data_IF_219353001925
#
_entry.id   IF_219353001925
#
_cell.length_a   1.000
_cell.length_b   1.000
_cell.length_c   1.000
_cell.angle_alpha   90.00
_cell.angle_beta   90.00
_cell.angle_gamma   90.00
#
_symmetry.space_group_name_H-M   'P 1'
#
loop_
_entity.id
_entity.type
_entity.pdbx_description
1 polymer ?
#
# COMPACT_ATOMS: atom_id res chain seq x y z
N UNK A 1 3.63 -29.31 -13.38
CA UNK A 1 3.56 -28.03 -14.44
C UNK A 1 4.67 -27.04 -13.46
N UNK A 2 5.19 -26.02 -14.24
CA UNK A 2 6.06 -24.99 -13.14
C UNK A 2 5.36 -23.61 -14.02
N UNK A 3 5.79 -22.47 -12.51
CA UNK A 3 5.12 -21.53 -12.41
C UNK A 3 6.34 -21.06 -12.10
N UNK A 4 6.55 -19.18 -12.89
CA UNK A 4 7.49 -18.00 -12.63
C UNK A 4 6.73 -16.98 -12.11
N UNK A 5 7.48 -16.35 -11.69
CA UNK A 5 6.99 -14.80 -11.59
C UNK A 5 8.03 -13.95 -12.59
N UNK A 6 7.06 -13.20 -13.69
CA UNK A 6 8.01 -12.96 -14.80
C UNK A 6 7.82 -11.18 -14.76
N UNK A 7 6.92 -10.47 -13.65
CA UNK A 7 6.83 -9.26 -13.22
C UNK A 7 6.74 -9.22 -12.06
N UNK A 8 7.23 -7.72 -11.28
CA UNK A 8 6.91 -7.34 -10.13
C UNK A 8 6.49 -5.62 -9.89
N UNK A 9 5.73 -5.38 -9.09
CA UNK A 9 5.64 -3.42 -8.83
C UNK A 9 5.58 -3.48 -7.49
N UNK A 10 5.94 -2.53 -7.24
CA UNK A 10 5.42 -1.76 -6.07
C UNK A 10 5.06 -0.17 -6.21
N UNK A 11 4.44 0.19 -4.78
CA UNK A 11 3.87 1.72 -4.34
C UNK A 11 4.46 2.04 -3.11
N UNK A 12 4.71 3.17 -2.79
CA UNK A 12 5.01 3.72 -1.41
C UNK A 12 4.09 5.11 -1.76
N UNK A 13 3.36 5.46 -0.90
CA UNK A 13 2.61 6.19 -0.78
C UNK A 13 3.57 7.49 -0.10
N UNK A 14 3.61 8.74 -0.76
CA UNK A 14 3.89 10.20 -0.01
C UNK A 14 5.98 9.80 -0.08
N UNK A 15 6.51 11.07 0.64
CA UNK A 15 7.76 11.29 0.24
C UNK A 15 8.78 9.98 1.58
N UNK A 16 9.61 9.64 1.67
CA UNK A 16 10.24 8.94 2.60
C UNK A 16 10.56 9.68 3.74
N UNK A 17 10.06 9.09 4.82
CA UNK A 17 9.70 9.99 6.13
C UNK A 17 10.32 9.31 7.20
N UNK A 18 11.65 10.09 7.51
CA UNK A 18 12.66 10.20 8.38
C UNK A 18 12.46 9.57 9.71
N UNK A 19 12.81 8.96 11.13
CA UNK A 19 12.90 8.51 11.70
C UNK A 19 12.43 9.50 13.06
N UNK A 20 12.76 10.80 12.72
CA UNK A 20 12.69 11.75 13.40
C UNK A 20 11.63 12.77 13.30
N UNK A 21 11.11 12.62 11.84
CA UNK A 21 9.81 13.01 11.75
C UNK A 21 8.67 12.06 11.79
N UNK A 22 8.80 10.98 12.44
CA UNK A 22 7.48 10.21 12.46
C UNK A 22 6.20 10.99 13.10
N UNK A 23 6.76 11.25 14.27
CA UNK A 23 5.49 11.97 15.28
C UNK A 23 5.12 13.31 14.51
N UNK A 24 5.60 13.88 13.79
CA UNK A 24 4.73 15.03 12.69
C UNK A 24 3.95 14.75 12.46
N UNK A 25 4.15 13.14 11.37
CA UNK A 25 3.25 12.91 10.49
C UNK A 25 1.83 12.13 10.79
N UNK A 26 2.05 11.34 11.86
CA UNK A 26 1.04 10.64 12.80
C UNK A 26 0.59 11.61 13.68
N UNK A 27 1.35 12.57 14.30
CA UNK A 27 1.07 13.23 15.37
C UNK A 27 0.57 12.40 17.11
N UNK A 28 0.69 13.13 18.13
CA UNK A 28 1.12 13.38 19.33
C UNK A 28 -0.74 12.86 20.38
N UNK A 29 -0.41 11.78 21.32
CA UNK A 29 -1.18 11.32 21.80
C UNK A 29 -1.42 12.46 22.67
N UNK A 30 -2.52 13.38 22.97
CA UNK A 30 -2.78 14.30 23.98
C UNK A 30 -1.84 15.30 24.32
N UNK A 31 -1.02 15.21 22.94
CA UNK A 31 -0.43 16.43 22.72
C UNK A 31 1.11 16.48 23.34
N UNK A 32 1.45 14.99 24.12
CA UNK A 32 2.72 14.53 24.81
C UNK A 32 3.37 13.72 23.63
N UNK A 33 4.31 13.75 23.57
CA UNK A 33 5.22 13.22 22.54
C UNK A 33 5.72 11.81 22.85
N UNK A 34 5.84 10.99 22.60
CA UNK A 34 6.20 9.36 22.68
C UNK A 34 7.16 9.02 23.23
N UNK A 35 7.47 8.74 24.72
CA UNK A 35 8.76 8.08 25.10
C UNK A 35 9.14 6.75 24.14
N UNK A 36 8.22 5.87 23.91
CA UNK A 36 8.30 5.03 23.71
C UNK A 36 8.79 4.32 22.43
N UNK A 37 8.55 5.76 21.29
CA UNK A 37 9.28 6.15 19.94
C UNK A 37 10.44 5.74 19.87
N UNK A 38 11.58 6.43 20.46
CA UNK A 38 12.84 6.36 20.76
C UNK A 38 13.34 4.89 20.86
N UNK A 39 12.47 4.25 21.43
CA UNK A 39 13.17 2.80 22.31
C UNK A 39 13.12 1.92 20.78
N UNK A 40 11.95 1.77 20.29
CA UNK A 40 10.82 0.87 19.03
C UNK A 40 12.06 1.54 17.97
N UNK A 41 12.14 2.44 17.73
CA UNK A 41 12.92 3.12 16.67
C UNK A 41 14.31 2.65 16.78
N UNK A 42 15.07 2.85 17.91
CA UNK A 42 16.41 2.30 17.88
C UNK A 42 16.52 0.68 18.00
N UNK A 43 15.25 -0.06 18.01
CA UNK A 43 15.67 -1.71 18.01
C UNK A 43 14.90 -1.93 17.02
N UNK A 44 14.08 -1.17 15.66
CA UNK A 44 13.85 -1.82 14.52
C UNK A 44 14.39 -1.21 13.16
N UNK A 45 15.40 -0.70 13.49
CA UNK A 45 16.58 0.06 12.79
C UNK A 45 16.10 0.57 11.30
N UNK A 46 14.61 0.76 11.52
CA UNK A 46 13.90 1.29 10.20
C UNK A 46 14.68 2.87 10.31
N UNK A 47 15.52 3.36 8.85
CA UNK A 47 15.63 4.71 8.80
C UNK A 47 14.69 5.67 8.22
N UNK A 48 14.05 5.10 7.21
CA UNK A 48 12.78 6.14 6.40
C UNK A 48 11.61 4.65 6.39
N UNK A 49 10.33 5.28 6.48
CA UNK A 49 9.17 4.77 6.39
C UNK A 49 8.28 6.02 5.04
N UNK A 50 7.10 5.03 4.46
CA UNK A 50 5.79 5.92 3.83
C UNK A 50 4.30 6.08 4.51
N UNK A 51 3.61 6.66 4.24
CA UNK A 51 2.48 7.27 4.86
C UNK A 51 1.79 7.45 4.24
N UNK A 52 0.51 6.90 4.16
CA UNK A 52 -0.82 7.07 2.93
C UNK A 52 -1.07 8.56 3.39
N UNK A 53 -0.81 9.14 4.22
CA UNK A 53 -1.57 10.32 5.76
C UNK A 53 -0.23 11.81 4.88
N UNK A 54 -1.07 12.85 4.64
CA UNK A 54 -0.51 13.74 4.91
C UNK A 54 -0.18 14.90 6.21
N UNK A 55 0.56 16.28 5.86
CA UNK A 55 1.17 16.96 7.00
C UNK A 55 -0.25 17.64 7.75
N UNK A 56 -1.32 17.40 7.09
CA UNK A 56 -2.95 17.97 8.36
C UNK A 56 -3.53 16.91 8.61
N UNK A 57 -3.37 15.58 8.29
CA UNK A 57 -3.46 14.42 8.77
C UNK A 57 -5.23 13.94 7.96
N UNK A 58 -4.68 14.08 6.41
CA UNK A 58 -5.59 13.26 5.45
C UNK A 58 -5.38 12.22 5.24
N UNK A 59 -6.12 11.59 5.01
CA UNK A 59 -5.58 10.58 3.91
C UNK A 59 -5.13 10.65 2.57
N UNK A 60 -4.24 10.42 2.34
CA UNK A 60 -4.21 10.48 0.82
C UNK A 60 -4.35 9.57 -0.12
N UNK A 61 -4.15 8.03 0.34
CA UNK A 61 -4.49 7.25 -0.82
C UNK A 61 -5.24 6.13 0.35
N UNK A 62 -6.22 5.12 0.03
CA UNK A 62 -6.94 4.00 0.52
C UNK A 62 -5.84 2.59 -0.21
N UNK A 63 -6.02 1.93 0.45
CA UNK A 63 -5.61 0.54 0.50
C UNK A 63 -5.71 0.48 -1.23
N UNK A 64 -6.85 0.23 -1.54
CA UNK A 64 -7.47 -0.02 -2.91
C UNK A 64 -6.14 0.77 -3.92
N UNK A 65 -6.11 2.24 -3.54
CA UNK A 65 -5.05 2.87 -4.30
C UNK A 65 -4.35 2.16 -4.29
N UNK A 66 -3.50 2.14 -3.51
CA UNK A 66 -1.82 1.49 -3.11
C UNK A 66 -2.20 0.62 -4.13
N UNK A 67 -2.32 -0.83 -3.72
CA UNK A 67 -2.50 -2.03 -4.39
C UNK A 67 -2.94 -1.97 -5.93
N UNK A 68 -3.70 -0.72 -6.36
CA UNK A 68 -3.82 -1.06 -7.69
C UNK A 68 -2.75 0.02 -8.37
N UNK A 69 -1.81 0.80 -7.53
CA UNK A 69 -0.85 1.84 -8.52
C UNK A 69 0.46 0.56 -8.15
N UNK A 70 0.34 -0.45 -7.31
CA UNK A 70 1.44 -1.58 -7.75
C UNK A 70 1.22 -2.21 -8.53
N UNK A 71 -0.08 -2.44 -8.73
CA UNK A 71 -0.60 -3.79 -9.86
C UNK A 71 -0.48 -2.85 -10.79
N UNK A 72 -0.52 -1.87 -11.29
CA UNK A 72 -0.39 -0.91 -12.44
C UNK A 72 0.90 -1.05 -12.96
N UNK A 73 1.78 -1.04 -12.29
CA UNK A 73 3.65 -0.97 -12.71
C UNK A 73 4.03 -2.07 -12.67
N UNK A 74 3.75 -3.45 -12.20
CA UNK A 74 3.56 -4.80 -12.32
C UNK A 74 3.38 -5.30 -13.90
N UNK A 75 1.61 -4.50 -14.30
CA UNK A 75 1.48 -5.14 -15.71
C UNK A 75 2.17 -4.07 -16.59
N UNK A 76 2.36 -3.13 -16.49
CA UNK A 76 2.70 -1.90 -17.35
C UNK A 76 4.46 -2.80 -17.78
N UNK A 77 4.71 -3.23 -17.24
CA UNK A 77 6.68 -3.78 -17.14
C UNK A 77 6.32 -5.65 -17.57
N UNK A 78 5.14 -6.05 -16.98
CA UNK A 78 4.56 -7.67 -17.63
C UNK A 78 4.83 -7.69 -19.24
N UNK A 79 4.59 -6.47 -20.21
CA UNK A 79 4.03 -6.58 -21.34
C UNK A 79 2.76 -7.35 -21.46
N UNK A 80 2.25 -7.82 -20.68
CA UNK A 80 1.11 -8.74 -21.12
C UNK A 80 -0.19 -7.50 -21.18
N UNK A 81 -1.05 -7.93 -22.29
CA UNK A 81 -2.19 -6.94 -22.23
C UNK A 81 -3.38 -7.69 -20.97
N UNK A 82 -3.73 -6.59 -20.25
CA UNK A 82 -4.83 -6.57 -19.49
C UNK A 82 -6.01 -7.99 -19.02
N UNK A 83 -6.36 -8.03 -20.48
CA UNK A 83 -7.05 -9.04 -20.87
C UNK A 83 -6.92 -10.95 -20.89
N UNK A 84 -5.40 -10.68 -20.32
CA UNK A 84 -5.16 -12.07 -20.62
C UNK A 84 -4.59 -11.84 -19.22
N UNK A 85 -5.02 -11.20 -18.17
CA UNK A 85 -5.03 -11.53 -16.72
C UNK A 85 -5.94 -12.26 -16.49
N UNK A 86 -6.24 -13.87 -15.98
CA UNK A 86 -7.00 -14.50 -15.61
C UNK A 86 -7.75 -14.49 -14.28
N UNK A 87 -6.83 -14.28 -13.33
CA UNK A 87 -7.23 -14.43 -12.00
C UNK A 87 -6.19 -13.15 -11.09
N UNK A 88 -7.55 -12.42 -10.31
CA UNK A 88 -6.50 -11.58 -9.03
C UNK A 88 -6.96 -11.78 -7.85
N UNK A 89 -5.63 -12.19 -6.87
CA UNK A 89 -5.85 -12.23 -5.62
C UNK A 89 -5.35 -10.94 -5.04
N UNK A 90 -5.76 -10.80 -3.90
CA UNK A 90 -5.51 -9.61 -2.93
C UNK A 90 -6.27 -9.48 -1.76
N UNK A 91 -4.95 -9.18 -1.02
CA UNK A 91 -5.06 -9.51 0.30
C UNK A 91 -4.32 -8.45 0.84
N UNK A 92 -4.92 -7.71 2.26
CA UNK A 92 -4.00 -6.94 3.16
C UNK A 92 -5.00 -7.06 4.81
N UNK A 93 -4.40 -6.88 5.91
CA UNK A 93 -4.95 -6.88 7.03
C UNK A 93 -6.32 -5.81 7.65
N UNK A 94 -5.99 -4.95 6.95
CA UNK A 94 -7.54 -3.81 7.35
C UNK A 94 -7.38 -3.57 6.29
N UNK A 95 -8.84 -3.73 5.59
CA UNK A 95 -9.08 -3.08 3.83
C UNK A 95 -9.76 -2.29 4.24
N UNK A 96 -10.09 -0.94 3.28
CA UNK A 96 -10.89 0.16 3.15
C UNK A 96 -12.48 -0.49 4.04
N UNK A 97 -12.77 -1.35 3.38
CA UNK A 97 -13.93 -1.85 3.73
C UNK A 97 -14.34 -3.16 4.37
N UNK A 98 -14.91 -3.77 5.27
CA UNK A 98 -15.14 -5.12 5.37
C UNK A 98 -15.72 -5.86 4.51
N UNK A 99 -16.34 -5.23 3.52
CA UNK A 99 -17.15 -5.75 2.26
C UNK A 99 -17.57 -4.60 1.32
N UNK A 100 -17.49 -4.68 0.04
CA UNK A 100 -17.07 -6.39 -0.87
C UNK A 100 -15.48 -6.76 -0.42
N UNK A 101 -15.24 -8.02 -1.06
CA UNK A 101 -13.67 -8.06 -0.86
C UNK A 101 -12.61 -7.28 -1.54
N UNK A 102 -11.63 -6.95 -1.19
CA UNK A 102 -10.64 -5.73 -1.86
C UNK A 102 -9.87 -6.00 -3.16
N UNK A 103 -10.23 -7.64 -3.19
CA UNK A 103 -10.21 -7.54 -4.64
C UNK A 103 -10.81 -7.41 -5.88
N UNK A 104 -12.09 -7.27 -5.33
CA UNK A 104 -13.34 -6.19 -6.33
C UNK A 104 -13.23 -4.85 -6.14
N UNK A 105 -13.20 -4.15 -5.37
CA UNK A 105 -12.31 -2.99 -5.30
C UNK A 105 -11.10 -2.57 -6.29
N UNK A 106 -9.85 -3.40 -5.89
CA UNK A 106 -8.55 -3.55 -7.10
C UNK A 106 -9.35 -3.87 -8.53
N UNK A 107 -10.08 -4.64 -9.21
CA UNK A 107 -10.33 -4.98 -10.60
C UNK A 107 -11.07 -3.59 -10.65
N UNK A 108 -12.19 -2.91 -9.77
CA UNK A 108 -12.52 -2.03 -10.66
C UNK A 108 -11.85 -1.30 -10.79
N UNK A 109 -10.82 -0.66 -9.85
CA UNK A 109 -9.97 0.55 -9.87
C UNK A 109 -8.71 0.58 -10.49
N UNK A 110 -8.51 -0.55 -11.65
CA UNK A 110 -7.28 -1.16 -12.42
C UNK A 110 -8.50 -0.83 -13.85
N UNK A 111 -9.71 -0.78 -13.57
CA UNK A 111 -10.60 -1.48 -14.98
C UNK A 111 -10.63 -2.43 -15.99
N UNK A 112 -10.04 -3.93 -14.80
CA UNK A 112 -9.98 -5.39 -15.63
C UNK A 112 -11.17 -5.54 -16.05
N UNK A 113 -11.38 -6.59 -16.96
CA UNK A 113 -12.44 -7.38 -17.19
C UNK A 113 -13.13 -8.19 -16.16
N UNK A 114 -13.94 -8.98 -16.34
CA UNK A 114 -14.40 -10.36 -15.61
C UNK A 114 -13.38 -11.02 -15.69
N UNK A 115 -12.73 -11.68 -14.68
CA UNK A 115 -11.76 -12.58 -13.96
C UNK A 115 -12.27 -13.00 -12.87
N UNK A 116 -11.33 -14.20 -12.09
CA UNK A 116 -11.24 -14.88 -11.02
C UNK A 116 -10.86 -14.08 -10.08
N UNK A 117 -11.72 -13.77 -8.59
CA UNK A 117 -11.08 -12.65 -7.73
C UNK A 117 -11.57 -13.98 -6.05
#
# INVERSE_FOLDING_TARGET
>A
MSVYITSTGAFLPGPPIAAEEVEGVLGAVHGKPSWMRVQIQKANQIQTRHYAIDNNQQTTHSNTQMASNAASECLDRAYIPREKVGMLAVATTQGDHPAPGMASMVQAELGLAELEI
#
